data_IF_874331624183
#
_entry.id   IF_874331624183
#
_cell.length_a   1.000
_cell.length_b   1.000
_cell.length_c   1.000
_cell.angle_alpha   90.00
_cell.angle_beta   90.00
_cell.angle_gamma   90.00
#
_symmetry.space_group_name_H-M   'P 1'
#
loop_
_entity.id
_entity.type
_entity.pdbx_description
1 polymer ?
#
# COMPACT_ATOMS: atom_id res chain seq x y z
N UNK A 1 -2.39 16.35 22.96
CA UNK A 1 -1.76 15.10 23.92
C UNK A 1 -2.09 13.86 22.63
N UNK A 2 -1.14 13.16 22.86
CA UNK A 2 -0.99 12.34 22.12
C UNK A 2 -0.85 10.56 22.59
N UNK A 3 -1.54 9.65 22.01
CA UNK A 3 -1.19 8.01 22.38
C UNK A 3 -0.43 7.81 21.51
N UNK A 4 0.12 6.78 22.45
CA UNK A 4 1.42 5.99 21.70
C UNK A 4 1.25 4.56 21.60
N UNK A 5 0.40 3.80 22.68
CA UNK A 5 0.36 3.08 23.08
C UNK A 5 -0.09 1.71 22.25
N UNK A 6 -0.09 1.83 20.93
CA UNK A 6 -0.45 1.02 20.31
C UNK A 6 0.62 1.62 18.87
N UNK A 7 1.84 2.10 18.87
CA UNK A 7 2.39 2.44 17.85
C UNK A 7 3.75 1.47 17.69
N UNK A 8 3.73 0.25 18.47
CA UNK A 8 4.79 -0.64 18.19
C UNK A 8 5.83 -0.34 18.08
N UNK A 9 6.51 -0.82 16.70
CA UNK A 9 7.76 -0.41 16.18
C UNK A 9 8.26 0.64 15.89
N UNK A 10 6.77 1.78 15.30
CA UNK A 10 7.09 3.17 15.46
C UNK A 10 7.33 4.04 16.93
N UNK A 11 6.84 3.23 18.17
CA UNK A 11 6.87 4.24 18.87
C UNK A 11 8.43 4.85 19.78
N UNK A 12 9.71 4.20 19.37
CA UNK A 12 10.58 5.15 19.43
C UNK A 12 10.96 6.20 18.82
N UNK A 13 10.43 6.30 17.75
CA UNK A 13 10.63 7.56 16.67
C UNK A 13 9.36 8.49 16.96
N UNK A 14 8.03 7.83 17.54
CA UNK A 14 6.83 8.96 17.53
C UNK A 14 7.32 9.81 18.67
N UNK A 15 7.79 8.83 20.28
CA UNK A 15 7.66 9.75 21.40
C UNK A 15 8.89 10.56 21.07
N UNK A 16 10.45 10.01 20.27
CA UNK A 16 11.21 11.77 20.29
C UNK A 16 10.70 12.47 19.36
N UNK A 17 9.59 12.48 18.53
CA UNK A 17 8.94 13.78 17.59
C UNK A 17 8.41 14.27 18.69
N UNK A 18 7.85 13.59 19.55
CA UNK A 18 6.44 14.42 20.85
C UNK A 18 6.91 14.61 22.01
N UNK A 19 8.30 14.45 22.17
CA UNK A 19 9.07 15.55 22.77
C UNK A 19 9.76 16.47 22.20
N UNK A 20 9.79 16.83 21.20
CA UNK A 20 10.34 17.65 19.85
C UNK A 20 9.31 19.06 20.12
N UNK A 21 8.38 18.75 19.31
CA UNK A 21 7.24 19.37 19.41
C UNK A 21 6.20 19.82 20.72
N UNK A 22 6.94 18.94 21.81
CA UNK A 22 5.90 19.47 22.83
C UNK A 22 4.68 19.30 23.30
N UNK A 23 4.39 17.88 22.78
CA UNK A 23 3.11 17.19 23.09
C UNK A 23 3.17 16.21 24.53
N UNK A 24 2.14 16.11 25.15
CA UNK A 24 2.30 15.52 26.15
C UNK A 24 1.75 13.98 25.32
N UNK A 25 2.64 13.25 25.77
CA UNK A 25 2.70 11.87 25.44
C UNK A 25 2.30 10.82 26.33
N UNK A 26 1.47 9.90 26.04
CA UNK A 26 0.78 8.59 26.88
C UNK A 26 0.67 7.78 26.20
N UNK A 27 2.36 6.87 26.46
CA UNK A 27 3.25 5.93 26.20
C UNK A 27 1.87 4.73 26.59
N UNK A 28 0.98 4.26 27.59
CA UNK A 28 0.33 3.32 27.96
C UNK A 28 -1.26 3.65 27.43
N UNK A 29 -1.64 4.85 27.34
CA UNK A 29 -3.06 5.06 27.46
C UNK A 29 -3.10 6.38 28.56
N UNK A 30 -4.21 6.28 28.26
CA UNK A 30 -4.50 7.08 29.60
C UNK A 30 -5.81 6.65 30.93
N UNK A 31 -5.52 6.32 31.99
CA UNK A 31 -6.21 5.95 33.05
C UNK A 31 -7.54 6.80 32.99
N UNK A 32 -7.79 7.99 32.91
CA UNK A 32 -8.83 8.78 32.99
C UNK A 32 -10.05 8.17 32.28
N UNK A 33 -9.57 7.84 31.18
CA UNK A 33 -10.54 7.30 29.87
C UNK A 33 -10.64 8.47 29.64
N UNK A 34 -10.03 9.59 29.29
CA UNK A 34 -10.20 10.86 27.99
C UNK A 34 -9.54 10.69 27.06
N UNK A 35 -10.46 10.99 25.70
CA UNK A 35 -9.53 11.16 24.32
C UNK A 35 -8.24 11.50 24.23
N UNK A 36 -7.29 11.34 23.45
CA UNK A 36 -6.29 12.33 23.20
C UNK A 36 -6.68 12.63 21.79
N UNK A 37 -5.75 13.86 21.54
CA UNK A 37 -6.11 15.09 20.43
C UNK A 37 -6.00 13.72 19.13
N UNK A 38 -4.49 12.84 19.38
CA UNK A 38 -3.94 12.13 18.43
C UNK A 38 -3.80 10.98 18.94
N UNK A 39 -3.77 9.70 17.85
CA UNK A 39 -3.67 8.57 18.44
C UNK A 39 -2.71 8.07 17.13
N UNK A 40 -1.53 7.48 17.87
CA UNK A 40 -1.09 7.41 16.40
C UNK A 40 -0.61 5.62 16.87
N UNK A 41 -1.29 4.94 15.94
CA UNK A 41 -0.82 3.42 15.77
C UNK A 41 -0.35 2.67 14.15
N UNK A 42 0.22 1.95 14.73
CA UNK A 42 1.37 0.75 13.98
C UNK A 42 0.24 0.27 12.55
N UNK A 43 -0.50 -0.21 13.08
CA UNK A 43 -1.76 -1.21 12.00
C UNK A 43 -3.33 0.09 11.85
N UNK A 44 -3.50 -0.47 11.20
CA UNK A 44 -5.41 0.44 10.95
C UNK A 44 -6.23 -0.40 11.43
N UNK A 45 -6.55 0.11 12.71
CA UNK A 45 -7.54 -0.14 14.21
C UNK A 45 -8.52 -0.62 13.44
N UNK A 46 -9.22 -1.60 13.91
CA UNK A 46 -10.37 -2.38 13.12
C UNK A 46 -11.93 -1.85 13.57
N UNK A 47 -11.44 -1.19 14.59
CA UNK A 47 -13.18 -0.04 14.76
C UNK A 47 -12.24 1.07 15.42
N UNK A 48 -12.45 1.69 14.29
CA UNK A 48 -12.10 3.41 14.37
C UNK A 48 -13.13 4.23 14.92
N UNK A 49 -14.12 3.90 15.17
CA UNK A 49 -15.70 4.73 15.76
C UNK A 49 -14.77 4.64 17.56
N UNK A 50 -14.55 3.58 17.94
CA UNK A 50 -14.27 3.82 19.17
C UNK A 50 -13.32 4.76 19.80
N UNK A 51 -12.52 5.01 18.62
CA UNK A 51 -11.07 5.92 18.75
C UNK A 51 -11.27 6.89 18.67
N UNK A 52 -12.40 7.51 17.59
CA UNK A 52 -12.70 8.79 17.21
C UNK A 52 -14.03 9.32 18.33
N UNK A 53 -13.55 9.54 19.42
CA UNK A 53 -14.70 10.01 20.02
C UNK A 53 -15.16 11.49 19.81
N UNK A 54 -14.04 12.39 19.33
CA UNK A 54 -14.82 13.89 19.00
C UNK A 54 -14.08 14.00 17.63
N UNK A 55 -14.60 14.94 17.30
CA UNK A 55 -14.03 16.10 16.21
C UNK A 55 -12.86 16.21 15.92
N UNK A 56 -11.87 16.53 17.44
CA UNK A 56 -10.43 17.33 17.61
C UNK A 56 -9.86 15.93 17.18
N UNK A 57 -10.35 14.47 17.80
CA UNK A 57 -9.44 13.14 17.51
C UNK A 57 -9.20 13.58 16.27
N UNK A 58 -7.41 12.75 15.88
CA UNK A 58 -7.22 12.60 14.91
C UNK A 58 -6.08 11.37 14.84
N UNK A 59 -6.41 10.60 14.14
CA UNK A 59 -5.45 9.02 13.98
C UNK A 59 -4.51 9.43 12.49
N UNK A 60 -3.81 8.34 12.90
CA UNK A 60 -2.88 8.53 11.62
C UNK A 60 -2.60 7.33 10.30
N UNK A 61 -4.17 6.62 10.61
CA UNK A 61 -4.83 5.32 9.59
C UNK A 61 -5.98 6.17 9.10
N UNK A 62 -6.12 5.79 8.02
CA UNK A 62 -7.89 5.70 7.14
C UNK A 62 -8.15 4.06 7.15
N UNK A 63 -9.29 4.64 7.26
CA UNK A 63 -10.44 2.97 7.25
C UNK A 63 -10.04 2.59 5.40
N UNK A 64 -9.74 1.38 5.45
CA UNK A 64 -9.71 0.88 4.13
C UNK A 64 -8.77 0.98 3.40
N UNK A 65 -7.58 1.68 3.97
CA UNK A 65 -6.52 1.88 3.41
C UNK A 65 -5.57 0.45 3.23
N UNK A 66 -5.81 -0.30 4.50
CA UNK A 66 -4.65 -1.56 4.28
C UNK A 66 -5.60 -2.26 2.79
N UNK A 67 -7.11 -2.48 2.24
CA UNK A 67 -7.58 -3.29 1.14
C UNK A 67 -6.54 -2.74 0.00
N UNK A 68 -6.48 -1.14 -0.12
CA UNK A 68 -6.30 -0.44 -1.01
C UNK A 68 -4.80 -0.70 -0.65
N UNK A 69 -3.95 -1.25 -0.05
CA UNK A 69 -2.60 -0.97 -0.39
C UNK A 69 -2.67 -2.36 -0.54
N UNK A 70 -3.02 -3.61 -0.51
CA UNK A 70 -2.89 -4.95 -1.00
C UNK A 70 -2.83 -4.88 -2.48
N UNK A 71 -1.38 -5.18 -2.90
CA UNK A 71 -0.69 -5.50 -3.96
C UNK A 71 -1.60 -5.69 -5.20
N UNK A 72 -2.60 -6.98 -5.25
CA UNK A 72 -3.84 -7.27 -6.31
C UNK A 72 -4.88 -5.97 -5.94
N UNK A 73 -4.67 -5.23 -4.74
CA UNK A 73 -6.28 -3.56 -4.98
C UNK A 73 -5.96 -3.04 -5.66
N UNK A 74 -4.72 -2.60 -5.34
CA UNK A 74 -3.39 -1.59 -5.72
C UNK A 74 -3.66 -1.93 -7.43
N UNK A 75 -3.12 -2.86 -7.82
CA UNK A 75 -3.02 -3.12 -9.29
C UNK A 75 -4.26 -3.14 -10.13
N UNK A 76 -5.95 -3.69 -9.76
CA UNK A 76 -7.10 -3.73 -10.21
C UNK A 76 -6.90 -2.09 -10.12
N UNK A 77 -7.00 -0.99 -8.84
CA UNK A 77 -7.54 0.32 -9.38
C UNK A 77 -6.37 1.03 -10.07
N UNK A 78 -5.31 0.48 -10.42
CA UNK A 78 -4.10 1.55 -11.39
C UNK A 78 -4.46 0.80 -12.62
N UNK A 79 -5.16 -0.52 -12.83
CA UNK A 79 -5.42 -0.75 -14.09
C UNK A 79 -6.78 -0.16 -14.61
N UNK A 80 -7.62 -0.05 -13.61
CA UNK A 80 -9.21 1.06 -13.88
C UNK A 80 -8.91 2.03 -14.59
N UNK A 81 -7.70 2.66 -13.87
CA UNK A 81 -7.51 3.97 -13.80
C UNK A 81 -6.93 4.07 -15.42
N UNK A 82 -5.99 3.42 -15.53
CA UNK A 82 -4.92 3.27 -16.97
C UNK A 82 -6.36 3.01 -18.08
N UNK A 83 -7.20 2.28 -17.93
CA UNK A 83 -8.57 2.09 -19.16
C UNK A 83 -8.89 3.93 -19.47
N UNK A 84 -9.19 4.85 -18.49
CA UNK A 84 -9.58 5.79 -18.48
C UNK A 84 -8.24 6.67 -18.83
N UNK A 85 -7.39 6.91 -18.02
CA UNK A 85 -6.10 7.72 -18.20
C UNK A 85 -5.09 7.32 -18.88
N UNK A 86 -4.97 6.93 -20.03
CA UNK A 86 -3.58 6.08 -20.14
C UNK A 86 -2.20 6.37 -20.35
N UNK A 87 -2.23 7.60 -20.56
CA UNK A 87 -1.04 8.24 -20.38
C UNK A 87 -0.56 8.42 -19.41
N UNK A 88 -1.51 9.05 -18.04
CA UNK A 88 -0.65 9.30 -17.09
C UNK A 88 -0.76 7.77 -15.82
N UNK A 89 -0.96 6.96 -16.42
CA UNK A 89 -0.92 5.90 -15.75
C UNK A 89 -0.38 4.65 -16.37
N UNK A 90 0.70 5.02 -17.07
CA UNK A 90 1.78 4.51 -17.85
C UNK A 90 3.34 4.00 -16.70
N UNK A 91 2.84 4.94 -15.50
CA UNK A 91 4.26 4.99 -14.71
C UNK A 91 4.26 3.14 -14.22
N UNK A 92 3.46 2.75 -14.20
CA UNK A 92 2.57 1.21 -13.39
C UNK A 92 3.14 -0.01 -14.30
N UNK A 93 3.90 -0.83 -14.48
CA UNK A 93 4.58 -2.09 -14.90
C UNK A 93 3.15 -3.05 -15.24
N UNK A 94 2.96 -3.51 -16.92
CA UNK A 94 1.76 -4.27 -16.98
C UNK A 94 1.68 -5.58 -15.86
N UNK A 95 0.76 -6.30 -15.40
CA UNK A 95 0.42 -6.98 -13.87
C UNK A 95 -0.18 -7.91 -14.75
N UNK A 96 0.31 -9.44 -14.32
CA UNK A 96 -0.84 -10.34 -14.72
C UNK A 96 -1.46 -11.22 -13.69
N UNK A 97 -2.68 -11.55 -12.87
CA UNK A 97 -2.93 -12.31 -11.85
C UNK A 97 -3.45 -13.66 -12.11
N UNK A 98 -1.88 -14.47 -11.97
CA UNK A 98 -1.99 -16.12 -12.01
C UNK A 98 -2.57 -16.66 -11.49
N UNK A 99 -3.48 -17.70 -11.59
CA UNK A 99 -3.13 -18.40 -13.10
C UNK A 99 -4.52 -17.81 -13.90
N UNK A 100 -5.26 -16.47 -13.56
CA UNK A 100 -6.53 -15.99 -14.32
C UNK A 100 -6.15 -15.55 -15.28
N UNK A 101 -4.94 -14.86 -15.42
CA UNK A 101 -4.25 -14.00 -16.91
C UNK A 101 -2.93 -14.72 -17.33
N UNK A 102 -2.66 -16.02 -16.88
CA UNK A 102 -1.83 -16.74 -17.62
C UNK A 102 -1.91 -16.64 -19.74
N UNK A 103 -3.11 -16.59 -20.01
CA UNK A 103 -2.82 -16.19 -21.78
C UNK A 103 -3.04 -14.75 -22.23
N UNK A 104 -3.28 -14.15 -21.14
CA UNK A 104 -2.93 -12.54 -21.60
C UNK A 104 -1.49 -12.53 -21.49
N UNK A 105 -0.80 -13.37 -20.49
CA UNK A 105 0.28 -12.68 -20.26
C UNK A 105 1.26 -13.39 -21.17
N UNK A 106 0.72 -14.76 -21.81
CA UNK A 106 1.51 -14.98 -23.27
C UNK A 106 1.16 -14.39 -24.18
N UNK A 107 0.08 -13.68 -24.79
CA UNK A 107 0.12 -12.64 -25.32
C UNK A 107 1.15 -11.48 -25.38
N UNK A 108 0.88 -11.24 -24.77
CA UNK A 108 2.00 -10.00 -24.17
C UNK A 108 3.16 -10.46 -24.59
N UNK A 109 3.86 -11.77 -23.81
CA UNK A 109 5.27 -12.09 -24.15
C UNK A 109 5.35 -12.05 -25.71
N UNK A 110 4.42 -12.79 -25.95
CA UNK A 110 4.41 -13.07 -27.87
C UNK A 110 4.88 -11.49 -28.42
N UNK A 111 3.81 -10.33 -28.17
CA UNK A 111 3.38 -9.17 -29.09
C UNK A 111 5.36 -8.56 -28.56
N UNK A 112 5.39 -8.94 -27.43
CA UNK A 112 6.76 -7.88 -26.91
C UNK A 112 8.17 -8.47 -27.86
N UNK A 113 8.26 -9.75 -27.03
CA UNK A 113 9.33 -10.32 -28.22
C UNK A 113 9.45 -10.04 -29.90
N UNK A 114 8.26 -10.04 -30.47
CA UNK A 114 7.80 -9.43 -31.80
C UNK A 114 8.76 -8.26 -31.90
N UNK A 115 8.57 -7.34 -31.15
CA UNK A 115 8.86 -6.12 -31.51
C UNK A 115 10.47 -5.40 -30.80
N UNK A 116 10.25 -6.03 -29.77
CA UNK A 116 11.90 -6.54 -29.79
C UNK A 116 13.10 -7.15 -30.74
N UNK A 117 12.85 -7.92 -31.36
CA UNK A 117 13.16 -8.42 -32.68
C UNK A 117 13.49 -7.35 -33.82
N UNK A 118 12.38 -6.46 -34.08
CA UNK A 118 12.19 -5.76 -35.28
C UNK A 118 13.30 -4.46 -34.71
N UNK A 119 13.51 -4.64 -33.38
CA UNK A 119 14.49 -3.08 -33.06
C UNK A 119 15.89 -3.59 -33.16
N UNK A 120 16.22 -4.77 -33.38
CA UNK A 120 17.32 -5.70 -33.26
C UNK A 120 17.81 -5.64 -31.57
N UNK A 121 16.92 -5.67 -30.95
CA UNK A 121 17.32 -5.89 -29.18
C UNK A 121 17.56 -7.41 -28.83
N UNK A 122 18.74 -8.09 -28.82
CA UNK A 122 18.54 -9.00 -28.04
C UNK A 122 18.40 -9.71 -26.84
N UNK A 123 18.26 -8.77 -26.38
CA UNK A 123 18.18 -9.25 -24.92
C UNK A 123 17.08 -10.08 -24.81
N UNK A 124 17.01 -10.94 -23.70
CA UNK A 124 15.86 -11.43 -22.61
C UNK A 124 15.17 -10.67 -22.23
N UNK A 125 13.71 -11.06 -21.30
CA UNK A 125 12.71 -10.77 -21.18
C UNK A 125 12.75 -10.96 -19.60
N UNK A 126 12.98 -10.25 -18.21
CA UNK A 126 13.13 -10.82 -17.41
C UNK A 126 11.58 -10.00 -16.59
N UNK A 127 11.15 -10.66 -15.71
CA UNK A 127 9.98 -11.17 -15.02
C UNK A 127 10.00 -10.98 -13.39
N UNK A 128 9.15 -10.12 -12.73
CA UNK A 128 9.49 -10.48 -11.48
C UNK A 128 8.56 -10.91 -10.60
N UNK A 129 8.31 -12.25 -10.07
CA UNK A 129 6.94 -12.59 -9.42
C UNK A 129 6.95 -12.17 -7.99
N UNK A 130 5.90 -12.01 -7.63
CA UNK A 130 5.56 -11.89 -5.93
C UNK A 130 4.19 -12.46 -5.84
N UNK A 131 4.68 -13.54 -4.49
CA UNK A 131 3.43 -13.73 -3.82
C UNK A 131 2.72 -12.70 -3.34
N UNK A 132 1.14 -12.74 -3.31
CA UNK A 132 -0.22 -12.45 -2.70
C UNK A 132 -0.90 -13.18 -2.26
N UNK A 133 -1.22 -12.71 -0.83
CA UNK A 133 -1.57 -13.63 0.29
C UNK A 133 -2.86 -14.83 -0.42
N UNK A 134 -2.19 -16.14 -0.78
CA UNK A 134 -2.84 -17.19 -0.69
C UNK A 134 -2.17 -17.53 -2.57
N UNK A 135 -1.99 -16.86 -3.29
CA UNK A 135 -2.29 -17.83 -5.29
C UNK A 135 -1.75 -16.78 -6.08
N UNK A 136 -1.67 -15.67 -5.81
CA UNK A 136 -1.97 -14.25 -6.66
C UNK A 136 -0.22 -13.95 -7.32
N UNK A 137 0.21 -14.31 -8.60
CA UNK A 137 1.27 -13.74 -8.90
C UNK A 137 1.29 -12.89 -9.88
N UNK A 138 2.14 -11.47 -9.49
CA UNK A 138 2.09 -10.53 -10.22
C UNK A 138 3.39 -10.56 -11.07
N UNK A 139 3.34 -10.75 -12.61
CA UNK A 139 4.64 -10.37 -12.70
C UNK A 139 4.83 -8.90 -13.66
N UNK A 140 6.13 -8.57 -13.34
CA UNK A 140 6.67 -7.02 -13.85
C UNK A 140 7.66 -7.25 -14.77
N UNK A 141 7.44 -6.57 -16.12
CA UNK A 141 8.21 -5.98 -16.95
C UNK A 141 9.09 -4.94 -16.42
N UNK A 142 10.57 -6.11 -16.34
CA UNK A 142 11.47 -4.88 -15.98
C UNK A 142 11.87 -4.25 -17.27
N UNK A 143 11.43 -3.13 -17.70
CA UNK A 143 11.88 -2.59 -19.06
C UNK A 143 13.37 -1.62 -18.61
#
# INVERSE_FOLDING_TARGET
TIDTSRSNTNKAVVSMCSAIVGIDEYPEGRDDNHPCDIHWHSVVPSDMKSIVKSPRCRVNKFPGMTELSKKVSLTHAIDSMRKIFPRDYNFYPPSYFLPAHLDQFKEFWHKEMSRRRQKGLQNEMYFIVKPDDGNIFSILDCR
#
